data_IF_547714731818
#
_entry.id   IF_547714731818
#
_cell.length_a   1.000
_cell.length_b   1.000
_cell.length_c   1.000
_cell.angle_alpha   90.00
_cell.angle_beta   90.00
_cell.angle_gamma   90.00
#
_symmetry.space_group_name_H-M   'P 1'
#
loop_
_entity.id
_entity.type
_entity.pdbx_description
1 polymer ?
#
# COMPACT_ATOMS: atom_id res chain seq x y z
N UNK A 1 4.27 -0.12 -6.03
CA UNK A 1 4.52 0.66 -5.17
C UNK A 1 3.32 0.44 -4.15
N UNK A 2 3.82 0.51 -2.93
CA UNK A 2 2.87 -0.13 -1.45
C UNK A 2 2.65 1.27 -1.15
N UNK A 3 1.37 1.78 -0.88
CA UNK A 3 1.58 2.84 -0.21
C UNK A 3 0.43 2.80 1.50
N UNK A 4 1.18 3.13 2.48
CA UNK A 4 0.24 2.99 3.47
C UNK A 4 0.35 4.11 4.81
N UNK A 5 -0.92 4.63 5.18
CA UNK A 5 -1.26 5.15 6.15
C UNK A 5 -2.61 4.65 6.83
N UNK A 6 -2.92 5.17 7.84
CA UNK A 6 -4.10 5.68 9.11
C UNK A 6 -5.24 6.40 7.57
N UNK A 7 -4.94 7.29 7.12
CA UNK A 7 -5.54 8.20 6.38
C UNK A 7 -6.61 7.11 5.07
N UNK A 8 -7.24 6.70 4.36
CA UNK A 8 -7.86 6.55 2.97
C UNK A 8 -8.03 7.46 2.05
N UNK A 9 -8.42 8.54 2.48
CA UNK A 9 -8.23 9.66 1.37
C UNK A 9 -6.70 10.00 0.77
N UNK A 10 -5.73 10.00 1.49
CA UNK A 10 -4.13 10.25 1.24
C UNK A 10 -3.82 9.46 0.85
N UNK A 11 -4.30 8.33 1.03
CA UNK A 11 -3.11 7.09 0.30
C UNK A 11 -4.36 6.48 -1.02
N UNK A 12 -4.78 6.80 -1.42
CA UNK A 12 -5.67 7.04 -2.48
C UNK A 12 -5.41 7.71 -3.75
N UNK A 13 -5.26 9.33 -3.37
CA UNK A 13 -4.96 10.15 -3.72
C UNK A 13 -3.40 10.19 -4.33
N UNK A 14 -2.37 9.32 -3.58
CA UNK A 14 -1.11 9.11 -3.82
C UNK A 14 -0.95 8.17 -5.00
N UNK A 15 -1.63 7.39 -4.67
CA UNK A 15 -1.63 6.17 -5.58
C UNK A 15 -2.46 6.71 -6.54
N UNK A 16 -3.27 7.38 -7.21
CA UNK A 16 -3.95 8.11 -8.25
C UNK A 16 -2.53 8.80 -8.61
N UNK A 17 -1.54 9.24 -8.53
CA UNK A 17 -0.59 10.25 -8.42
C UNK A 17 0.09 9.36 -9.32
N UNK A 18 1.22 8.13 -8.38
CA UNK A 18 1.59 7.32 -8.58
C UNK A 18 1.24 6.52 -10.38
N UNK A 19 0.02 6.14 -10.28
CA UNK A 19 -0.86 5.44 -11.32
C UNK A 19 -0.59 6.52 -12.69
N UNK A 20 -1.12 7.70 -12.49
CA UNK A 20 -1.00 8.76 -13.46
C UNK A 20 0.46 8.81 -14.40
N UNK A 21 1.55 8.67 -13.61
CA UNK A 21 3.45 8.76 -13.69
C UNK A 21 3.49 7.35 -14.62
N UNK A 22 2.36 6.29 -14.39
CA UNK A 22 2.22 4.95 -15.51
C UNK A 22 2.79 3.63 -14.87
N UNK A 23 3.11 4.05 -13.21
CA UNK A 23 3.98 3.02 -12.38
C UNK A 23 2.10 2.49 -11.92
N UNK A 24 2.51 1.20 -11.48
CA UNK A 24 1.62 0.35 -10.17
C UNK A 24 1.40 0.88 -8.81
N UNK A 25 0.93 1.15 -8.36
CA UNK A 25 0.68 1.37 -6.86
C UNK A 25 -0.49 0.65 -6.54
N UNK A 26 -0.10 0.29 -4.97
CA UNK A 26 -1.36 0.24 -4.25
C UNK A 26 -1.40 0.53 -2.57
N UNK A 27 -2.74 1.35 -2.40
CA UNK A 27 -3.07 1.82 -1.76
C UNK A 27 -3.50 0.53 -0.53
N UNK A 28 -2.81 0.55 1.01
CA UNK A 28 -3.58 -0.75 1.34
C UNK A 28 -3.93 0.80 3.19
N UNK A 29 -4.72 0.76 3.69
CA UNK A 29 -4.87 1.37 4.90
C UNK A 29 -4.52 0.22 6.20
N UNK A 30 -3.74 0.82 6.86
CA UNK A 30 -2.89 -0.45 8.03
C UNK A 30 -2.35 1.04 8.77
N UNK A 31 -3.16 0.67 10.48
CA UNK A 31 -2.18 0.81 11.71
C UNK A 31 -1.26 -0.28 12.08
N UNK A 32 -0.04 0.82 12.03
CA UNK A 32 1.15 0.12 12.15
C UNK A 32 1.23 -0.58 13.61
N UNK A 33 0.35 -0.15 14.51
CA UNK A 33 0.76 -0.35 16.12
C UNK A 33 -0.13 -1.86 15.75
N UNK A 34 -0.92 -2.07 14.99
CA UNK A 34 -1.68 -3.37 14.46
C UNK A 34 -1.01 -4.36 14.11
N UNK A 35 -0.40 -5.85 14.51
CA UNK A 35 0.33 -6.60 14.46
C UNK A 35 -0.04 -7.22 13.28
N UNK A 36 -1.75 -7.78 13.25
CA UNK A 36 -2.65 -7.96 12.34
C UNK A 36 -2.42 -7.30 11.05
N UNK A 37 -2.49 -6.10 11.12
CA UNK A 37 -2.74 -5.34 10.53
C UNK A 37 -1.79 -5.24 9.12
N UNK A 38 -0.71 -5.37 9.86
CA UNK A 38 0.42 -5.64 9.46
C UNK A 38 0.60 -6.68 8.52
N UNK A 39 0.77 -7.88 9.22
CA UNK A 39 0.39 -8.82 8.06
C UNK A 39 -0.21 -8.97 7.38
N UNK A 40 -1.60 -8.21 7.32
CA UNK A 40 -2.58 -8.32 5.94
C UNK A 40 -2.22 -7.90 5.18
N UNK A 41 -1.47 -6.12 5.17
CA UNK A 41 -0.44 -5.32 4.37
C UNK A 41 0.81 -6.18 3.95
N UNK A 42 1.48 -6.65 4.00
CA UNK A 42 2.28 -7.29 3.93
C UNK A 42 1.95 -8.88 2.80
N UNK A 43 0.85 -9.33 3.16
CA UNK A 43 0.05 -10.63 2.24
C UNK A 43 -0.19 -9.83 1.17
N UNK A 44 -1.16 -8.58 1.32
CA UNK A 44 -1.64 -7.73 -0.02
C UNK A 44 -0.68 -7.28 -0.73
N UNK A 45 0.25 -6.93 -0.40
CA UNK A 45 1.90 -6.13 -1.03
C UNK A 45 2.17 -7.35 -1.91
N UNK A 46 3.08 -8.73 -1.22
CA UNK A 46 3.16 -10.02 -1.96
C UNK A 46 2.32 -10.38 -3.13
N UNK A 47 0.82 -10.88 -2.85
CA UNK A 47 0.08 -11.00 -3.69
C UNK A 47 -0.10 -10.01 -4.85
N UNK A 48 0.10 -8.88 -4.46
CA UNK A 48 -0.39 -7.72 -5.97
C UNK A 48 1.27 -7.84 -6.28
N UNK A 49 2.56 -7.99 -5.89
CA UNK A 49 3.96 -8.27 -6.52
C UNK A 49 4.68 -8.79 -6.43
N UNK A 50 4.20 -9.95 -5.98
CA UNK A 50 5.29 -10.87 -6.29
C UNK A 50 6.39 -10.87 -5.29
N UNK A 51 7.22 -9.77 -4.92
CA UNK A 51 8.32 -9.42 -4.24
C UNK A 51 7.98 -7.75 -3.65
N UNK A 52 8.81 -7.81 -2.73
CA UNK A 52 9.03 -6.32 -1.58
C UNK A 52 10.57 -5.88 -1.81
N UNK A 53 10.76 -5.08 -2.45
CA UNK A 53 11.89 -4.06 -2.36
C UNK A 53 11.81 -2.90 -1.89
N UNK A 54 13.00 -1.93 -1.14
CA UNK A 54 13.15 -0.71 -0.93
C UNK A 54 13.72 -0.06 -1.97
#
# INVERSE_FOLDING_TARGET
IVIVARTEREIRETARLVEKEGRKALAVKTDIRNEEEVIDMVSKAMNAFGRIDI
#
